data_IF_927493971087
#
_entry.id   IF_927493971087
#
_cell.length_a   1.000
_cell.length_b   1.000
_cell.length_c   1.000
_cell.angle_alpha   90.00
_cell.angle_beta   90.00
_cell.angle_gamma   90.00
#
_symmetry.space_group_name_H-M   'P 1'
#
loop_
_entity.id
_entity.type
_entity.pdbx_description
1 polymer ?
#
# COMPACT_ATOMS: atom_id res chain seq x y z
N UNK A 1 12.73 8.78 2.72
CA UNK A 1 11.62 9.40 1.60
C UNK A 1 10.71 10.14 2.08
N UNK A 2 10.40 10.88 1.50
CA UNK A 2 9.03 11.94 2.35
C UNK A 2 8.10 11.23 1.47
N UNK A 3 6.95 11.34 2.15
CA UNK A 3 5.71 10.36 1.72
C UNK A 3 4.93 11.33 1.39
N UNK A 4 4.72 11.10 -0.25
CA UNK A 4 3.52 12.28 -0.85
C UNK A 4 2.55 11.49 -1.77
N UNK A 5 1.50 12.33 -1.89
CA UNK A 5 -0.15 11.90 -1.98
C UNK A 5 0.42 11.41 -3.87
N UNK A 6 -0.39 10.69 -4.49
CA UNK A 6 -0.15 10.46 -5.96
C UNK A 6 -0.15 11.46 -6.58
N UNK A 7 -0.80 12.45 -6.03
CA UNK A 7 -0.87 14.08 -7.10
C UNK A 7 0.45 14.54 -6.95
N UNK A 8 1.10 14.42 -5.89
CA UNK A 8 2.42 14.94 -6.16
C UNK A 8 3.62 14.81 -6.00
N UNK A 9 3.77 13.68 -7.08
CA UNK A 9 4.71 12.89 -7.36
C UNK A 9 5.46 12.51 -8.72
N UNK A 10 6.97 12.60 -9.24
CA UNK A 10 7.42 12.24 -10.33
C UNK A 10 7.19 11.24 -10.81
N UNK A 11 7.32 11.27 -12.30
CA UNK A 11 7.17 9.91 -13.03
C UNK A 11 8.46 9.12 -12.79
N UNK A 12 9.33 9.25 -11.83
CA UNK A 12 9.95 8.19 -11.55
C UNK A 12 9.91 7.32 -10.10
N UNK A 13 9.23 8.32 -9.25
CA UNK A 13 8.68 7.77 -8.17
C UNK A 13 6.97 6.78 -8.25
N UNK A 14 5.98 7.10 -9.13
CA UNK A 14 4.98 6.73 -9.99
C UNK A 14 5.32 5.44 -10.51
N UNK A 15 6.16 5.53 -11.57
CA UNK A 15 6.54 3.90 -11.53
C UNK A 15 7.33 2.96 -10.65
N UNK A 16 8.36 3.61 -9.49
CA UNK A 16 8.67 2.75 -8.77
C UNK A 16 7.65 2.70 -7.99
N UNK A 17 6.56 3.30 -7.65
CA UNK A 17 5.16 2.09 -6.81
C UNK A 17 4.56 1.27 -7.45
N UNK A 18 4.54 2.30 -8.63
CA UNK A 18 3.12 0.89 -10.06
C UNK A 18 3.93 -0.57 -9.48
N UNK A 19 5.26 -0.30 -9.72
CA UNK A 19 6.46 -1.90 -10.25
C UNK A 19 6.36 -2.75 -8.51
N UNK A 20 6.18 -2.10 -7.16
CA UNK A 20 6.29 -2.20 -6.45
C UNK A 20 4.71 -2.88 -6.00
N UNK A 21 3.53 -1.97 -6.15
CA UNK A 21 2.46 -2.71 -6.20
C UNK A 21 2.20 -4.34 -6.93
N UNK A 22 3.16 -3.74 -8.35
CA UNK A 22 2.61 -5.30 -8.94
C UNK A 22 3.51 -6.40 -8.33
N UNK A 23 4.49 -6.27 -7.90
CA UNK A 23 5.05 -7.05 -6.98
C UNK A 23 4.53 -7.74 -5.99
N UNK A 24 3.55 -6.69 -5.13
CA UNK A 24 3.13 -7.11 -3.97
C UNK A 24 1.64 -8.11 -4.49
N UNK A 25 1.18 -7.78 -5.33
CA UNK A 25 -0.17 -8.47 -6.18
C UNK A 25 0.28 -10.00 -6.24
N UNK A 26 1.57 -10.20 -7.19
CA UNK A 26 1.87 -11.08 -7.65
C UNK A 26 2.34 -12.02 -6.24
N UNK A 27 2.95 -11.39 -5.17
CA UNK A 27 2.99 -12.30 -4.13
C UNK A 27 1.88 -12.55 -2.92
N UNK A 28 0.78 -11.86 -3.39
CA UNK A 28 -0.72 -12.22 -2.61
C UNK A 28 -0.57 -13.23 -3.27
N UNK A 29 -0.93 -13.56 -4.85
CA UNK A 29 -1.95 -14.76 -5.72
C UNK A 29 -0.97 -16.19 -5.67
N UNK A 30 0.49 -15.88 -5.86
CA UNK A 30 1.91 -16.78 -4.97
C UNK A 30 0.81 -17.40 -3.73
N UNK A 31 0.77 -16.34 -2.66
CA UNK A 31 0.57 -16.80 -1.23
C UNK A 31 -0.85 -17.96 -1.28
N UNK A 32 -1.70 -17.15 -1.74
CA UNK A 32 -2.72 -17.78 -1.60
C UNK A 32 -3.50 -19.04 -2.63
N UNK A 33 -1.92 -19.16 -3.66
CA UNK A 33 -2.01 -20.09 -4.36
C UNK A 33 -1.30 -21.29 -3.57
N UNK A 34 0.01 -21.16 -2.86
CA UNK A 34 0.27 -21.91 -1.76
C UNK A 34 0.23 -22.47 -0.52
N UNK A 35 -1.05 -21.71 -0.10
CA UNK A 35 -1.92 -22.17 1.09
C UNK A 35 -2.53 -23.31 0.98
N UNK A 36 -2.67 -24.61 1.55
CA UNK A 36 -3.51 -25.66 1.60
C UNK A 36 -4.86 -24.94 2.64
N UNK A 37 -6.02 -25.72 2.59
CA UNK A 37 -7.56 -25.65 2.94
C UNK A 37 -8.11 -26.71 3.85
N UNK A 38 -8.10 -26.75 4.76
CA UNK A 38 -8.70 -27.54 5.34
C UNK A 38 -10.03 -27.25 6.09
N UNK A 39 -10.86 -27.95 6.60
CA UNK A 39 -12.54 -27.71 7.14
C UNK A 39 -12.72 -26.85 7.78
N UNK A 40 -11.23 -26.18 9.16
CA UNK A 40 -11.51 -25.13 9.88
C UNK A 40 -10.47 -24.07 9.45
N UNK A 41 -9.35 -24.02 8.80
CA UNK A 41 -8.31 -23.36 8.74
C UNK A 41 -7.41 -23.60 7.47
N UNK A 42 -7.12 -22.38 7.70
CA UNK A 42 -5.62 -21.95 6.58
C UNK A 42 -4.82 -23.11 6.85
N UNK A 43 -3.76 -24.10 6.23
CA UNK A 43 -2.70 -24.42 6.51
C UNK A 43 -1.83 -24.24 5.92
N UNK A 44 -0.61 -23.00 6.69
CA UNK A 44 0.62 -22.51 5.63
C UNK A 44 1.58 -23.87 5.27
N UNK A 45 1.60 -23.78 3.94
CA UNK A 45 2.91 -24.47 3.34
C UNK A 45 4.21 -23.90 3.58
N UNK A 46 5.31 -24.79 3.59
CA UNK A 46 6.85 -24.22 3.83
C UNK A 46 7.12 -23.04 2.76
N UNK A 47 6.04 -23.03 1.48
CA UNK A 47 6.27 -22.33 0.35
C UNK A 47 5.42 -21.07 0.83
N UNK A 48 4.51 -21.06 1.59
CA UNK A 48 3.71 -20.20 1.98
C UNK A 48 4.17 -19.28 2.85
N UNK A 49 4.89 -19.90 4.10
CA UNK A 49 5.24 -19.14 4.81
C UNK A 49 6.49 -18.43 4.15
N UNK A 50 7.25 -19.19 3.14
CA UNK A 50 8.71 -17.84 2.61
C UNK A 50 8.12 -16.85 1.92
N UNK A 51 6.85 -16.85 1.28
CA UNK A 51 6.44 -15.98 0.23
C UNK A 51 5.55 -14.92 1.37
N UNK A 52 4.87 -15.60 2.83
CA UNK A 52 4.46 -14.81 3.59
C UNK A 52 5.62 -13.57 3.94
N UNK A 53 7.05 -14.43 4.02
CA UNK A 53 7.94 -13.10 4.44
C UNK A 53 8.72 -12.16 3.71
N UNK A 54 8.50 -12.54 2.37
CA UNK A 54 8.83 -11.86 1.34
C UNK A 54 7.42 -10.49 1.31
N UNK A 55 6.27 -10.73 1.47
CA UNK A 55 5.01 -9.55 1.90
C UNK A 55 5.34 -8.80 3.22
N UNK A 56 5.77 -9.53 4.01
CA UNK A 56 5.92 -8.71 5.03
C UNK A 56 6.94 -7.75 4.98
N UNK A 57 8.18 -8.13 4.47
CA UNK A 57 9.35 -7.58 4.42
C UNK A 57 8.97 -5.80 3.57
N UNK A 58 7.64 -5.83 2.66
CA UNK A 58 7.42 -4.93 1.63
C UNK A 58 6.23 -4.04 2.65
N UNK A 59 5.20 -4.56 2.98
CA UNK A 59 3.92 -4.52 3.49
C UNK A 59 3.92 -3.48 4.00
N UNK A 60 5.00 -2.39 5.21
CA UNK A 60 5.11 -0.71 5.74
C UNK A 60 4.62 0.27 4.32
N UNK A 61 5.89 -0.28 3.54
CA UNK A 61 5.77 0.49 2.25
C UNK A 61 4.56 0.35 0.99
N UNK A 62 4.40 -0.36 1.07
CA UNK A 62 2.65 -0.94 0.12
C UNK A 62 1.37 -0.27 1.22
N UNK A 63 1.26 -0.31 2.20
CA UNK A 63 0.46 0.32 3.33
C UNK A 63 0.89 1.80 2.82
N UNK A 64 1.80 2.78 2.78
CA UNK A 64 2.10 3.92 2.65
C UNK A 64 1.71 4.11 1.20
N UNK A 65 1.94 3.77 0.54
CA UNK A 65 1.56 4.17 -1.17
C UNK A 65 0.15 3.38 -1.35
N UNK A 66 -0.51 2.79 -0.28
CA UNK A 66 -2.14 2.23 -0.94
C UNK A 66 -2.79 3.34 0.04
N UNK A 67 -2.23 3.76 1.31
CA UNK A 67 -2.78 5.70 1.75
C UNK A 67 -2.67 7.11 1.15
N UNK A 68 -1.58 6.70 0.31
CA UNK A 68 -1.45 8.27 -0.79
C UNK A 68 -2.14 7.64 -2.21
N UNK A 69 -2.67 6.94 -1.93
CA UNK A 69 -3.54 6.90 -3.52
C UNK A 69 -4.76 7.59 -3.10
N UNK A 70 -5.40 7.63 -1.74
CA UNK A 70 -6.49 8.53 -1.92
C UNK A 70 -7.74 7.10 -1.46
N UNK A 71 -7.77 5.64 -1.66
CA UNK A 71 -8.62 5.25 -1.67
C UNK A 71 -8.62 4.36 -0.12
N UNK A 72 -9.15 5.31 1.14
CA UNK A 72 -9.20 5.34 2.07
C UNK A 72 -10.19 4.29 2.83
N UNK A 73 -11.53 3.88 1.74
CA UNK A 73 -12.58 3.58 2.34
C UNK A 73 -12.43 2.11 2.32
N UNK A 74 -11.49 1.27 1.64
CA UNK A 74 -11.73 0.19 1.47
C UNK A 74 -10.90 -0.82 2.81
N UNK A 75 -9.67 0.12 2.85
CA UNK A 75 -8.89 -1.02 4.24
C UNK A 75 -9.57 -0.39 5.91
N UNK A 76 -10.24 0.78 5.41
CA UNK A 76 -10.73 0.82 6.93
C UNK A 76 -11.93 -0.09 7.07
N UNK A 77 -12.67 -0.58 6.28
CA UNK A 77 -13.33 -2.01 6.15
C UNK A 77 -13.11 -3.35 6.11
N UNK A 78 -11.36 -3.39 6.28
CA UNK A 78 -10.67 -4.83 6.64
C UNK A 78 -10.50 -4.55 8.30
N UNK A 79 -10.53 -3.50 8.90
CA UNK A 79 -10.30 -3.48 10.20
C UNK A 79 -11.49 -4.20 11.04
N UNK A 80 -10.65 -4.97 11.75
CA UNK A 80 -12.07 -4.92 12.78
C UNK A 80 -12.69 -4.21 13.49
N UNK A 81 -13.73 -4.36 13.97
CA UNK A 81 -14.40 -2.61 14.76
C UNK A 81 -13.08 -2.71 15.80
N UNK A 82 -12.55 -1.68 16.02
CA UNK A 82 -11.62 -1.73 17.24
C UNK A 82 -12.33 -1.12 18.54
N UNK A 83 -12.53 -1.70 19.79
CA UNK A 83 -12.83 -1.34 21.25
C UNK A 83 -13.03 0.20 21.23
N UNK A 84 -14.22 0.80 21.25
CA UNK A 84 -14.29 2.44 21.92
C UNK A 84 -12.97 3.11 21.99
N UNK A 85 -12.25 3.73 20.93
CA UNK A 85 -10.99 4.44 21.95
C UNK A 85 -10.10 4.14 21.45
N UNK A 86 -9.64 3.01 20.73
CA UNK A 86 -8.44 2.75 20.00
C UNK A 86 -8.27 3.29 18.73
N UNK A 87 -7.22 3.96 18.21
CA UNK A 87 -7.20 4.84 16.82
C UNK A 87 -6.70 3.15 15.92
N UNK A 88 -7.62 2.28 15.47
CA UNK A 88 -7.34 1.33 14.68
C UNK A 88 -6.72 1.14 12.95
N UNK A 89 -6.15 2.70 13.09
CA UNK A 89 -5.33 3.19 12.27
C UNK A 89 -4.64 2.15 11.04
N UNK A 90 -3.46 1.20 12.09
CA UNK A 90 -2.19 0.17 11.93
C UNK A 90 -2.11 -1.17 11.91
N UNK A 91 -2.99 -1.60 12.60
CA UNK A 91 -3.42 -2.93 12.79
C UNK A 91 -3.32 -4.11 11.85
N UNK A 92 -4.67 -3.63 10.92
CA UNK A 92 -5.49 -4.47 10.40
C UNK A 92 -4.87 -4.81 8.98
N UNK A 93 -3.75 -4.27 8.46
CA UNK A 93 -3.12 -4.86 7.23
C UNK A 93 -2.10 -5.44 7.52
N UNK A 94 -1.61 -5.70 8.78
CA UNK A 94 -0.59 -6.87 9.16
C UNK A 94 -1.50 -8.39 9.36
N UNK A 95 -3.32 -8.16 9.47
CA UNK A 95 -3.78 -9.07 9.28
C UNK A 95 -4.36 -9.75 8.12
N UNK A 96 -3.93 -9.45 6.90
CA UNK A 96 -4.20 -9.70 5.75
C UNK A 96 -3.65 -11.02 4.94
N UNK A 97 -3.93 -12.17 6.48
CA UNK A 97 -2.96 -13.56 5.84
C UNK A 97 -4.52 -14.56 6.66
N UNK A 98 -5.15 -13.78 7.42
CA UNK A 98 -6.74 -13.98 8.42
C UNK A 98 -7.80 -14.15 7.72
N UNK A 99 -7.45 -13.32 6.57
CA UNK A 99 -8.55 -12.72 4.94
C UNK A 99 -10.13 -13.98 4.86
N UNK A 100 -9.07 -15.46 5.24
CA UNK A 100 -10.48 -16.42 5.48
C UNK A 100 -11.23 -16.42 6.49
N UNK A 101 -11.55 -15.60 7.71
CA UNK A 101 -11.85 -15.42 8.76
C UNK A 101 -12.87 -14.27 8.31
N UNK A 102 -12.39 -13.60 7.32
CA UNK A 102 -13.13 -12.19 7.16
C UNK A 102 -13.74 -12.29 6.41
N UNK A 103 -14.89 -11.12 6.26
CA UNK A 103 -15.84 -11.38 4.82
C UNK A 103 -15.29 -10.67 3.29
N UNK A 104 -13.53 -10.18 3.69
CA UNK A 104 -12.81 -10.08 2.77
C UNK A 104 -11.80 -11.06 1.93
N UNK A 105 -12.46 -12.22 1.15
CA UNK A 105 -11.86 -13.21 0.29
C UNK A 105 -10.24 -12.39 -0.32
N UNK A 106 -9.54 -13.33 -0.52
CA UNK A 106 -8.25 -13.03 -1.31
C UNK A 106 -8.62 -12.52 -2.57
N UNK A 107 -9.44 -13.21 -3.36
CA UNK A 107 -9.90 -12.20 -4.48
C UNK A 107 -10.02 -10.61 -4.46
N UNK A 108 -11.15 -10.08 -3.32
CA UNK A 108 -11.18 -8.67 -3.54
C UNK A 108 -10.09 -7.70 -2.43
N UNK A 109 -9.31 -8.69 -1.95
CA UNK A 109 -7.88 -8.02 -1.42
C UNK A 109 -6.97 -7.82 -3.48
N UNK A 110 -6.92 -8.56 -3.91
CA UNK A 110 -6.46 -8.70 -5.01
C UNK A 110 -6.69 -7.60 -6.35
N UNK A 111 -8.33 -7.63 -6.18
CA UNK A 111 -9.04 -6.33 -7.08
C UNK A 111 -8.50 -4.85 -6.44
N UNK A 112 -8.85 -4.52 -4.87
CA UNK A 112 -8.30 -3.40 -4.52
C UNK A 112 -7.08 -2.84 -4.83
N UNK A 113 -6.02 -4.04 -4.90
CA UNK A 113 -4.41 -3.98 -5.35
C UNK A 113 -4.42 -3.37 -6.51
N UNK A 114 -5.51 -4.01 -7.58
CA UNK A 114 -5.45 -3.54 -8.75
C UNK A 114 -6.24 -2.22 -9.63
N UNK A 115 -7.24 -1.90 -8.31
CA UNK A 115 -7.79 -0.64 -8.56
C UNK A 115 -6.69 0.60 -7.78
N UNK A 116 -5.51 0.43 -7.55
CA UNK A 116 -4.80 1.67 -6.87
C UNK A 116 -3.39 1.07 -7.61
N UNK A 117 -3.31 0.75 -8.62
CA UNK A 117 -2.82 0.39 -9.17
C UNK A 117 -3.14 1.16 -10.74
N UNK A 118 -4.12 1.26 -10.73
CA UNK A 118 -4.97 1.81 -11.95
C UNK A 118 -5.05 3.45 -11.26
N UNK A 119 -5.33 3.93 -9.88
CA UNK A 119 -4.78 5.34 -9.65
C UNK A 119 -3.65 5.77 -10.04
N UNK A 120 -2.69 4.66 -9.43
CA UNK A 120 -1.48 5.36 -10.35
C UNK A 120 -1.10 5.17 -11.64
N UNK A 121 -1.46 4.39 -12.52
CA UNK A 121 -1.24 4.60 -13.88
C UNK A 121 -2.33 5.70 -14.56
N UNK A 122 -3.23 5.67 -13.97
CA UNK A 122 -4.10 7.12 -14.57
C UNK A 122 -3.24 8.50 -14.52
N UNK A 123 -2.30 8.34 -13.08
CA UNK A 123 -1.81 9.71 -12.74
C UNK A 123 -0.43 9.51 -13.59
N UNK A 124 -0.07 8.59 -14.38
CA UNK A 124 1.43 8.47 -15.20
C UNK A 124 1.26 9.96 -15.57
N UNK A 125 1.06 10.69 -16.72
CA UNK A 125 0.41 11.85 -17.51
C UNK A 125 0.63 12.66 -16.59
N UNK A 126 -0.05 13.18 -16.22
CA UNK A 126 0.26 14.20 -15.19
C UNK A 126 1.39 14.26 -14.10
N UNK A 127 1.93 13.01 -13.84
CA UNK A 127 3.41 12.78 -13.04
C UNK A 127 4.77 13.05 -14.29
N UNK A 128 4.63 12.39 -15.41
CA UNK A 128 5.07 12.82 -16.10
C UNK A 128 5.04 15.01 -16.74
N UNK A 129 4.25 14.97 -16.60
CA UNK A 129 4.02 16.86 -16.96
C UNK A 129 4.39 17.60 -15.34
N UNK A 130 4.40 17.09 -14.38
CA UNK A 130 5.32 17.31 -13.05
C UNK A 130 6.45 17.84 -13.29
N UNK A 131 6.84 16.82 -13.73
CA UNK A 131 8.48 16.48 -13.43
C UNK A 131 9.41 17.13 -14.81
N UNK A 132 8.80 17.68 -15.48
CA UNK A 132 9.40 18.62 -16.36
C UNK A 132 8.90 20.51 -15.95
N UNK A 133 8.01 19.98 -15.24
CA UNK A 133 7.27 21.76 -14.82
C UNK A 133 8.49 22.13 -13.43
N UNK A 134 9.45 23.26 -13.69
CA UNK A 134 9.94 23.85 -12.86
C UNK A 134 9.30 24.13 -11.86
N UNK A 135 8.22 25.13 -11.85
CA UNK A 135 7.31 25.08 -10.57
C UNK A 135 7.12 23.90 -9.62
N UNK A 136 7.16 22.60 -10.19
CA UNK A 136 7.03 21.51 -8.94
C UNK A 136 7.68 21.18 -8.64
N UNK A 137 9.43 21.48 -8.78
CA UNK A 137 10.69 21.45 -8.14
C UNK A 137 10.65 22.47 -7.15
N UNK A 138 10.00 23.87 -7.45
CA UNK A 138 9.69 25.08 -6.35
C UNK A 138 9.65 24.52 -5.24
N UNK A 139 8.16 23.52 -5.60
CA UNK A 139 7.42 23.16 -4.49
C UNK A 139 7.89 22.31 -3.90
N UNK A 140 8.62 21.42 -4.08
CA UNK A 140 8.95 20.15 -3.17
C UNK A 140 10.19 20.87 -3.10
N UNK A 141 10.92 21.69 -3.35
CA UNK A 141 11.98 22.68 -2.21
C UNK A 141 11.48 23.20 -1.38
N UNK A 142 10.50 23.85 -1.17
CA UNK A 142 9.54 24.83 -0.41
C UNK A 142 8.84 23.29 0.42
N UNK A 143 8.69 22.71 0.26
CA UNK A 143 8.14 21.71 1.22
C UNK A 143 9.27 20.91 2.27
N UNK A 144 10.28 20.72 1.89
CA UNK A 144 11.82 20.31 2.47
C UNK A 144 11.73 21.22 3.36
N UNK A 145 11.90 22.86 2.64
CA UNK A 145 12.55 23.89 4.13
C UNK A 145 11.23 23.63 4.95
N UNK A 146 9.99 23.77 4.86
CA UNK A 146 9.12 23.89 5.96
C UNK A 146 9.42 22.53 6.87
N UNK A 147 9.72 21.20 6.45
CA UNK A 147 9.84 20.05 6.93
C UNK A 147 11.16 20.96 8.07
N UNK A 148 12.19 20.76 7.36
CA UNK A 148 13.15 21.01 8.17
C UNK A 148 13.34 22.01 9.33
N UNK A 149 12.83 23.21 8.53
CA UNK A 149 12.15 23.98 9.94
C UNK A 149 11.61 24.12 11.25
N UNK A 150 10.40 23.04 10.97
CA UNK A 150 9.22 22.52 11.70
C UNK A 150 10.01 21.41 12.64
N UNK A 151 11.10 20.75 12.03
CA UNK A 151 11.33 19.47 12.81
C UNK A 151 12.92 20.03 13.51
N UNK A 152 13.40 21.32 13.57
CA UNK A 152 14.03 22.42 14.21
C UNK A 152 13.52 22.69 15.77
N UNK A 153 12.24 22.91 16.10
CA UNK A 153 11.62 23.51 17.14
C UNK A 153 10.70 22.51 18.11
N UNK A 154 10.92 20.95 17.52
CA UNK A 154 10.56 20.20 18.53
C UNK A 154 11.91 19.33 18.83
#
# INVERSE_FOLDING_TARGET
MMLRYYRKITIWENIRRVKLLINFKELLVEYFAAVEYSYFCIIETHEAIRIRKKINAMLKEVYEIIYLAGVNSIFRRLSKPAPVGVSAEMEDLYDIFDLYYSDIGPRKLIDIVDQIIKVYKDNQVMAFLRTFNPFFWLSLLLDHLVCFFLKKHN
#
